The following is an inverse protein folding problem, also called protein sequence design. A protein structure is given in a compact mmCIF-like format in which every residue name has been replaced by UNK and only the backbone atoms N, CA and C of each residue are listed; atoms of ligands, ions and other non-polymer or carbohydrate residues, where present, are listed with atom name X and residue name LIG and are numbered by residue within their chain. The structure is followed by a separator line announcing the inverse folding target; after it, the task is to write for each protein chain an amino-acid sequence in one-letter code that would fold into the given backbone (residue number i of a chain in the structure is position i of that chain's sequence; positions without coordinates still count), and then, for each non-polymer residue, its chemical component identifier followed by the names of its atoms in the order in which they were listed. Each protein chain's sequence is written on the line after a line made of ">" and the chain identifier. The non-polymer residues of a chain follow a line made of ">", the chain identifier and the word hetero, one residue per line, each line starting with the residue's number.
data_IF_745019733002
#
_entry.id   IF_745019733002
#
_cell.length_a   1.000
_cell.length_b   1.000
_cell.length_c   1.000
_cell.angle_alpha   90.00
_cell.angle_beta   90.00
_cell.angle_gamma   90.00
#
_symmetry.space_group_name_H-M   'P 1'
#
loop_
_entity.id
_entity.type
_entity.pdbx_description
1 polymer ?
#
# COMPACT_ATOMS: atom_id res chain seq x y z
N UNK A 1 -26.01 -31.10 22.57
CA UNK A 1 -26.31 -29.58 22.21
C UNK A 1 -28.00 -29.91 21.61
N UNK A 2 -28.81 -29.55 21.63
CA UNK A 2 -29.71 -29.62 20.89
C UNK A 2 -30.17 -29.03 19.74
N UNK A 3 -30.51 -30.23 18.68
CA UNK A 3 -30.37 -29.71 17.34
C UNK A 3 -31.72 -28.36 17.07
N UNK A 4 -32.71 -28.70 17.80
CA UNK A 4 -33.42 -27.63 17.98
C UNK A 4 -33.21 -26.17 18.24
N UNK A 5 -32.31 -26.00 18.72
CA UNK A 5 -31.64 -24.80 18.95
C UNK A 5 -31.01 -24.19 18.06
N UNK A 6 -29.89 -24.82 17.43
CA UNK A 6 -29.61 -24.39 15.74
C UNK A 6 -30.71 -23.64 14.62
N UNK A 7 -31.88 -24.76 14.72
CA UNK A 7 -32.75 -24.61 14.17
C UNK A 7 -34.04 -23.54 14.01
N UNK A 8 -34.39 -23.07 15.35
CA UNK A 8 -34.93 -22.07 15.91
C UNK A 8 -34.20 -20.65 15.60
N UNK A 9 -32.74 -20.81 16.21
CA UNK A 9 -31.73 -19.42 15.99
C UNK A 9 -31.61 -19.43 14.32
N UNK A 10 -31.77 -20.04 13.50
CA UNK A 10 -31.86 -19.81 12.33
C UNK A 10 -33.04 -19.33 11.67
N UNK A 11 -34.27 -19.74 11.88
CA UNK A 11 -35.49 -19.35 11.67
C UNK A 11 -36.11 -17.55 12.29
N UNK A 12 -35.34 -17.48 13.14
CA UNK A 12 -35.57 -16.09 14.24
C UNK A 12 -34.33 -14.95 13.62
N UNK A 13 -32.72 -15.75 13.68
CA UNK A 13 -31.60 -14.61 13.17
C UNK A 13 -31.61 -14.21 11.88
N UNK A 14 -31.93 -14.67 10.97
CA UNK A 14 -32.20 -14.56 9.71
C UNK A 14 -33.24 -13.47 9.33
N UNK A 15 -34.43 -13.43 10.06
CA UNK A 15 -35.25 -12.16 9.68
C UNK A 15 -34.83 -10.96 10.21
N UNK A 16 -34.41 -11.01 11.65
CA UNK A 16 -33.58 -10.37 12.59
C UNK A 16 -32.77 -9.00 11.92
N UNK A 17 -31.87 -10.12 11.39
CA UNK A 17 -30.51 -9.37 10.75
C UNK A 17 -30.95 -8.90 9.47
N UNK A 18 -31.88 -9.28 8.67
CA UNK A 18 -32.13 -8.77 7.41
C UNK A 18 -33.29 -7.53 7.60
N UNK A 19 -33.77 -8.03 8.98
CA UNK A 19 -34.52 -6.62 8.87
C UNK A 19 -33.67 -5.11 10.09
N UNK A 20 -32.42 -5.56 10.29
CA UNK A 20 -31.74 -4.79 11.26
C UNK A 20 -31.30 -4.26 9.44
N UNK A 21 -30.63 -5.07 8.77
CA UNK A 21 -29.71 -4.60 7.74
C UNK A 21 -30.55 -3.19 6.98
N UNK A 22 -32.03 -3.91 6.83
CA UNK A 22 -32.59 -2.57 6.26
C UNK A 22 -33.34 -1.52 6.80
N UNK A 23 -33.27 -1.57 8.16
CA UNK A 23 -33.44 -0.50 9.25
C UNK A 23 -31.78 0.57 9.08
N UNK A 24 -30.84 -0.36 8.52
CA UNK A 24 -29.68 0.43 8.84
C UNK A 24 -29.07 1.38 7.74
N UNK A 25 -29.74 0.61 6.70
CA UNK A 25 -30.19 1.26 4.60
C UNK A 25 -31.29 2.40 5.01
N UNK A 26 -31.76 2.43 5.73
CA UNK A 26 -32.40 3.32 5.19
C UNK A 26 -32.31 4.46 6.19
N UNK A 27 -31.10 4.67 6.78
CA UNK A 27 -30.88 6.21 7.92
C UNK A 27 -30.08 6.75 6.70
N UNK A 28 -29.82 6.61 6.01
CA UNK A 28 -28.77 7.40 4.97
C UNK A 28 -29.66 8.75 3.85
N UNK A 29 -30.40 9.54 4.35
CA UNK A 29 -31.01 10.97 4.16
C UNK A 29 -29.49 11.88 4.23
N UNK A 30 -28.95 11.55 3.21
CA UNK A 30 -27.92 12.88 3.48
C UNK A 30 -28.74 13.78 3.06
N UNK A 31 -28.78 15.26 3.53
CA UNK A 31 -29.30 16.21 3.10
C UNK A 31 -27.68 17.23 3.00
N UNK A 32 -28.11 17.48 1.48
CA UNK A 32 -27.01 18.39 0.65
C UNK A 32 -27.48 19.66 0.93
N UNK A 33 -27.27 20.15 2.09
CA UNK A 33 -27.60 21.74 1.86
C UNK A 33 -26.19 22.49 0.87
N UNK A 34 -26.87 23.11 -0.30
CA UNK A 34 -26.18 23.63 -1.12
C UNK A 34 -26.27 25.37 -0.69
N UNK A 35 -25.31 25.59 -0.33
CA UNK A 35 -25.38 27.05 -0.41
C UNK A 35 -24.66 27.69 -1.43
N UNK A 36 -25.99 28.58 -2.36
CA UNK A 36 -26.21 29.48 -3.65
C UNK A 36 -25.30 30.40 -2.90
N UNK A 37 -24.38 30.98 -3.36
CA UNK A 37 -23.50 32.10 -3.62
C UNK A 37 -24.22 33.03 -4.61
N UNK A 38 -24.20 34.43 -4.67
CA UNK A 38 -24.35 34.97 -5.77
C UNK A 38 -23.20 35.67 -6.35
N UNK A 39 -23.08 35.99 -7.89
CA UNK A 39 -22.09 36.30 -8.64
C UNK A 39 -22.54 37.43 -9.76
N UNK A 40 -21.61 38.42 -9.73
CA UNK A 40 -21.59 39.68 -10.73
C UNK A 40 -21.25 38.62 -12.70
N UNK A 41 -20.77 37.59 -12.11
CA UNK A 41 -20.85 36.75 -13.36
C UNK A 41 -20.45 35.41 -13.39
N UNK A 42 -20.79 35.02 -14.72
CA UNK A 42 -20.71 33.64 -14.94
C UNK A 42 -19.06 33.07 -14.56
N UNK A 43 -17.92 34.07 -14.96
CA UNK A 43 -16.41 33.89 -14.58
C UNK A 43 -16.52 33.40 -13.29
N UNK A 44 -16.94 34.59 -12.40
CA UNK A 44 -16.52 34.11 -10.86
C UNK A 44 -17.10 33.28 -10.55
N UNK A 45 -18.40 32.90 -11.01
CA UNK A 45 -19.21 31.33 -10.61
C UNK A 45 -18.24 30.57 -10.93
N UNK A 46 -17.59 30.50 -11.92
CA UNK A 46 -16.56 29.12 -12.58
C UNK A 46 -15.74 29.07 -11.52
N UNK A 47 -14.81 30.46 -11.41
CA UNK A 47 -13.55 30.58 -10.76
C UNK A 47 -13.89 30.11 -9.07
N UNK A 48 -14.79 30.26 -8.42
CA UNK A 48 -15.42 30.14 -6.98
C UNK A 48 -15.50 28.62 -7.13
N UNK A 49 -16.39 27.55 -7.94
CA UNK A 49 -16.62 26.85 -7.83
C UNK A 49 -14.62 25.71 -7.88
N UNK A 50 -14.27 26.11 -9.11
CA UNK A 50 -13.07 25.87 -9.32
C UNK A 50 -12.01 25.79 -8.25
N UNK A 51 -12.50 26.67 -7.21
CA UNK A 51 -11.36 27.04 -6.30
C UNK A 51 -11.99 26.18 -5.26
N UNK A 52 -13.49 26.07 -4.45
CA UNK A 52 -13.86 25.07 -3.73
C UNK A 52 -13.56 23.66 -4.15
N UNK A 53 -13.67 23.16 -5.30
CA UNK A 53 -13.01 21.83 -5.70
C UNK A 53 -11.85 21.33 -5.99
N UNK A 54 -10.68 22.55 -5.55
CA UNK A 54 -9.04 22.18 -5.58
C UNK A 54 -8.71 21.98 -4.15
N UNK A 55 -9.74 22.76 -2.89
CA UNK A 55 -9.48 23.39 -1.68
C UNK A 55 -10.14 21.57 -0.66
N UNK A 56 -8.87 21.49 0.19
CA UNK A 56 -9.45 20.17 0.68
C UNK A 56 -9.66 20.76 2.21
N UNK A 57 -10.37 20.34 3.21
CA UNK A 57 -10.86 20.85 3.86
C UNK A 57 -10.03 20.13 5.43
N UNK A 58 -9.05 20.66 5.82
CA UNK A 58 -7.80 20.47 7.08
C UNK A 58 -8.45 19.47 8.18
N UNK A 59 -9.67 19.93 8.05
CA UNK A 59 -10.34 19.44 10.03
C UNK A 59 -11.22 18.68 9.23
N UNK A 60 -11.72 18.51 8.11
CA UNK A 60 -12.80 17.38 7.62
C UNK A 60 -12.11 15.95 6.77
N UNK A 61 -13.05 15.31 7.10
CA UNK A 61 -12.72 14.00 6.71
C UNK A 61 -12.14 13.56 5.27
N UNK A 62 -10.80 14.54 4.74
CA UNK A 62 -10.65 13.85 3.46
C UNK A 62 -11.49 14.23 2.43
N UNK A 63 -12.25 15.23 2.27
CA UNK A 63 -13.24 15.70 1.52
C UNK A 63 -12.75 17.32 1.13
N UNK A 64 -13.44 17.84 0.01
CA UNK A 64 -13.48 19.05 -0.74
C UNK A 64 -13.80 20.18 0.46
N UNK A 65 -13.59 20.96 -0.20
CA UNK A 65 -14.61 22.44 0.30
C UNK A 65 -15.86 22.03 0.38
N UNK A 66 -16.08 22.00 -1.20
CA UNK A 66 -17.50 22.08 -1.64
C UNK A 66 -18.43 21.02 -1.41
N UNK A 67 -17.90 19.85 -0.51
CA UNK A 67 -18.84 18.82 -0.19
C UNK A 67 -18.97 18.61 1.70
N UNK A 68 -17.98 19.75 2.07
CA UNK A 68 -17.77 19.32 3.56
C UNK A 68 -18.77 20.59 3.66
N UNK A 69 -19.44 20.19 5.07
CA UNK A 69 -20.43 20.55 5.59
C UNK A 69 -20.30 21.32 7.30
N UNK A 70 -18.72 21.31 7.07
CA UNK A 70 -18.02 21.54 8.51
C UNK A 70 -18.24 22.89 8.66
N UNK A 71 -18.35 23.58 10.39
CA UNK A 71 -18.42 25.29 10.24
C UNK A 71 -17.20 26.02 9.97
N UNK A 72 -15.96 24.82 9.82
CA UNK A 72 -14.95 25.66 9.71
C UNK A 72 -14.52 25.64 8.02
N UNK A 73 -15.27 24.84 7.19
CA UNK A 73 -15.62 24.98 5.41
C UNK A 73 -16.12 26.21 4.91
N UNK A 74 -17.45 26.13 5.93
CA UNK A 74 -18.28 27.30 5.81
C UNK A 74 -17.42 28.81 5.80
N UNK A 75 -16.87 28.98 6.65
CA UNK A 75 -15.85 29.67 6.95
C UNK A 75 -14.82 30.21 5.55
N UNK A 76 -14.51 29.03 5.55
CA UNK A 76 -13.53 28.84 4.52
C UNK A 76 -14.31 29.17 2.53
N UNK A 77 -15.46 28.70 2.31
CA UNK A 77 -16.03 28.81 1.47
C UNK A 77 -16.82 30.62 1.29
N UNK A 78 -17.28 30.96 2.31
CA UNK A 78 -17.52 32.87 2.50
C UNK A 78 -16.06 33.63 2.32
N UNK A 79 -14.92 33.02 2.68
CA UNK A 79 -13.67 33.75 2.50
C UNK A 79 -12.92 33.38 0.82
N UNK A 80 -13.31 32.79 0.47
CA UNK A 80 -13.06 32.59 -0.93
C UNK A 80 -14.03 33.10 -2.14
N UNK A 81 -15.41 33.17 -1.43
CA UNK A 81 -16.17 33.97 -2.77
C UNK A 81 -15.94 35.66 -2.17
N UNK A 82 -15.75 36.06 -0.94
CA UNK A 82 -15.87 37.58 -1.13
C UNK A 82 -14.10 37.60 -1.34
N UNK A 83 -13.27 37.12 -1.33
CA UNK A 83 -11.76 37.44 -2.81
C UNK A 83 -12.56 37.26 -4.40
N UNK A 84 -13.33 36.04 -4.41
CA UNK A 84 -13.56 36.18 -5.94
C UNK A 84 -14.42 37.53 -6.71
N UNK A 85 -15.51 37.91 -5.25
CA UNK A 85 -15.91 39.10 -5.68
C UNK A 85 -14.93 40.25 -5.57
N UNK A 86 -14.40 40.56 -4.46
CA UNK A 86 -13.21 41.60 -4.71
C UNK A 86 -12.25 41.59 -5.73
N UNK A 87 -12.67 40.22 -7.07
CA UNK A 87 -11.49 40.40 -8.16
C UNK A 87 -10.03 39.78 -8.19
N UNK A 88 -9.87 38.84 -7.20
CA UNK A 88 -8.70 38.51 -6.90
C UNK A 88 -8.36 37.22 -8.05
N UNK A 89 -7.35 36.89 -8.47
CA UNK A 89 -6.62 36.08 -9.08
C UNK A 89 -6.97 34.77 -8.26
N UNK A 90 -6.54 33.74 -9.06
CA UNK A 90 -6.75 32.40 -8.42
C UNK A 90 -5.21 32.36 -7.52
N UNK A 91 -4.08 32.43 -8.34
CA UNK A 91 -2.94 32.45 -7.32
C UNK A 91 -2.55 33.04 -6.30
N UNK A 92 -3.29 34.38 -5.84
CA UNK A 92 -3.79 34.89 -4.95
C UNK A 92 -4.37 34.84 -3.66
N UNK A 93 -5.70 33.96 -4.15
CA UNK A 93 -6.63 33.29 -3.39
C UNK A 93 -5.49 32.05 -2.93
N UNK A 94 -5.26 31.07 -3.73
CA UNK A 94 -4.44 30.02 -3.21
C UNK A 94 -3.27 30.24 -1.65
N UNK A 95 -2.31 31.69 -2.36
CA UNK A 95 -1.40 31.63 -1.63
C UNK A 95 -1.78 32.59 -0.56
N UNK A 96 -3.05 33.02 -0.48
CA UNK A 96 -3.63 33.40 1.14
C UNK A 96 -4.38 32.70 1.55
N UNK A 97 -4.92 31.86 1.01
CA UNK A 97 -5.56 30.24 2.11
C UNK A 97 -4.36 29.36 2.21
N UNK A 98 -3.19 29.33 1.81
CA UNK A 98 -2.06 28.64 2.16
C UNK A 98 -0.92 28.96 3.21
N UNK A 99 -1.35 30.63 3.50
CA UNK A 99 -0.59 31.43 3.92
C UNK A 99 -1.22 31.58 5.52
N UNK A 100 -2.73 31.51 5.74
CA UNK A 100 -3.33 31.69 6.36
C UNK A 100 -3.82 30.21 7.20
N UNK A 101 -4.39 28.83 6.06
CA UNK A 101 -4.45 27.92 6.47
C UNK A 101 -3.19 26.70 6.69
N UNK A 102 -2.38 26.76 5.70
CA UNK A 102 -1.37 25.71 5.98
C UNK A 102 -1.16 25.14 4.66
N UNK A 103 -0.16 24.58 3.87
CA UNK A 103 0.10 24.00 2.99
C UNK A 103 -0.68 22.89 2.43
N UNK A 104 -1.77 22.66 3.45
CA UNK A 104 -2.45 20.60 3.30
C UNK A 104 -4.00 21.62 2.46
N UNK A 105 -4.02 22.81 2.26
CA UNK A 105 -5.40 23.25 1.87
C UNK A 105 -5.94 22.76 0.52
N UNK A 106 -4.72 22.63 -0.42
CA UNK A 106 -4.20 22.75 -1.80
C UNK A 106 -3.95 21.06 -1.91
N UNK A 107 -4.30 20.32 -3.12
CA UNK A 107 -3.97 19.20 -3.46
C UNK A 107 -2.74 19.46 -4.37
N UNK A 108 -1.97 20.77 -4.57
CA UNK A 108 -1.32 20.69 -4.86
C UNK A 108 0.21 21.33 -4.40
N UNK A 109 0.99 21.03 -3.41
CA UNK A 109 2.04 21.67 -2.64
C UNK A 109 3.10 22.13 -3.50
N UNK A 110 3.24 23.50 -3.09
CA UNK A 110 4.18 24.37 -4.23
C UNK A 110 5.78 23.57 -4.12
N UNK A 111 6.29 23.42 -5.56
CA UNK A 111 7.57 23.28 -5.59
C UNK A 111 8.56 24.39 -4.68
N UNK A 112 9.14 24.22 -3.44
CA UNK A 112 9.64 24.88 -2.53
C UNK A 112 11.02 24.53 -2.88
N UNK A 113 11.65 25.61 -2.61
CA UNK A 113 13.73 24.50 -2.38
C UNK A 113 14.02 23.79 -1.44
N UNK A 114 13.16 24.04 -0.11
CA UNK A 114 13.04 22.79 0.84
C UNK A 114 12.59 21.25 0.10
N UNK A 115 11.90 21.57 -0.58
CA UNK A 115 11.02 20.42 -1.39
C UNK A 115 11.90 19.80 -2.53
N UNK A 116 12.84 20.65 -3.33
CA UNK A 116 13.19 20.28 -4.24
C UNK A 116 13.68 18.88 -4.62
N UNK A 117 14.38 18.61 -3.07
CA UNK A 117 15.80 17.38 -3.22
C UNK A 117 14.31 15.63 -3.19
N UNK A 118 13.50 16.60 -2.83
CA UNK A 118 12.46 15.08 -2.65
C UNK A 118 11.46 14.95 -4.25
N UNK A 119 11.62 16.03 -4.59
CA UNK A 119 10.95 16.10 -6.46
C UNK A 119 12.20 15.79 -7.19
N UNK A 120 13.74 16.19 -7.07
CA UNK A 120 14.75 15.97 -8.49
C UNK A 120 15.56 14.56 -7.89
N UNK A 121 15.24 14.09 -6.46
CA UNK A 121 15.92 12.55 -5.93
C UNK A 121 15.60 11.74 -6.68
N UNK A 122 14.30 11.16 -6.88
CA UNK A 122 13.87 10.10 -8.06
C UNK A 122 14.49 9.86 -9.22
N UNK A 123 14.13 11.42 -10.33
CA UNK A 123 14.51 10.83 -12.02
C UNK A 123 16.01 11.12 -11.65
N UNK A 124 16.42 11.95 -11.16
CA UNK A 124 18.29 12.26 -10.57
C UNK A 124 18.63 10.57 -10.57
N UNK A 125 18.36 10.01 -9.60
CA UNK A 125 19.01 8.52 -9.12
C UNK A 125 18.53 7.71 -10.53
N UNK A 126 17.33 7.69 -10.95
CA UNK A 126 17.00 6.91 -12.53
C UNK A 126 17.99 7.43 -13.02
N UNK A 127 18.32 8.58 -13.43
CA UNK A 127 19.28 8.89 -14.78
C UNK A 127 20.62 8.11 -14.52
N UNK A 128 21.08 8.54 -13.46
CA UNK A 128 22.41 7.79 -12.97
C UNK A 128 22.29 6.49 -12.69
N UNK A 129 21.09 5.86 -12.73
CA UNK A 129 20.74 4.45 -12.59
C UNK A 129 21.26 3.85 -14.60
N UNK A 130 20.37 4.39 -15.11
CA UNK A 130 20.27 3.99 -16.45
C UNK A 130 21.38 4.62 -17.38
N UNK A 131 21.98 6.03 -16.80
CA UNK A 131 23.46 6.19 -17.35
C UNK A 131 24.64 5.34 -16.99
N UNK A 132 25.00 5.26 -15.81
CA UNK A 132 25.70 4.14 -15.47
C UNK A 132 25.30 2.80 -16.16
N UNK A 133 24.03 2.33 -16.05
CA UNK A 133 24.16 0.69 -17.10
C UNK A 133 24.34 1.29 -18.68
N UNK A 134 23.84 1.85 -18.89
CA UNK A 134 24.36 2.39 -20.76
C UNK A 134 26.04 2.26 -20.75
N UNK A 135 26.27 2.91 -19.92
CA UNK A 135 27.96 3.22 -19.90
C UNK A 135 28.57 2.27 -19.81
N UNK A 136 28.49 1.31 -18.78
CA UNK A 136 28.79 -0.02 -18.64
C UNK A 136 28.64 -1.01 -20.18
N UNK A 137 27.11 -1.16 -20.21
CA UNK A 137 27.44 -1.74 -21.44
C UNK A 137 27.83 -1.71 -22.85
N UNK A 138 28.19 -0.32 -22.95
CA UNK A 138 28.50 0.40 -24.23
C UNK A 138 30.36 0.16 -24.08
N UNK A 139 30.78 0.28 -22.97
CA UNK A 139 32.01 -0.46 -22.85
C UNK A 139 32.57 -1.60 -22.81
N UNK A 140 31.51 -2.47 -22.97
CA UNK A 140 31.62 -4.20 -22.97
C UNK A 140 31.86 -4.47 -24.02
N UNK A 141 31.67 -3.49 -24.90
CA UNK A 141 31.83 -3.53 -26.76
C UNK A 141 33.15 -3.81 -27.37
N UNK A 142 34.41 -3.05 -26.25
CA UNK A 142 35.79 -3.59 -26.92
C UNK A 142 36.13 -4.26 -25.72
N UNK A 143 35.81 -5.80 -25.89
CA UNK A 143 37.43 -6.85 -25.57
C UNK A 143 37.81 -7.20 -27.40
N UNK A 144 38.93 -6.56 -27.29
CA UNK A 144 40.42 -7.39 -28.55
C UNK A 144 40.51 -8.40 -28.16
N UNK A 145 39.48 -9.26 -29.29
CA UNK A 145 39.75 -10.90 -28.90
C UNK A 145 41.07 -11.08 -28.77
N UNK A 146 41.99 -11.16 -27.83
CA UNK A 146 43.47 -12.02 -27.74
C UNK A 146 43.08 -13.18 -26.66
N UNK A 147 42.57 -14.37 -27.95
CA UNK A 147 42.97 -15.07 -27.18
C UNK A 147 44.30 -15.84 -26.98
N UNK A 148 44.64 -15.76 -25.37
CA UNK A 148 45.84 -16.80 -25.80
C UNK A 148 45.20 -17.85 -26.27
N UNK A 149 46.52 -18.63 -27.13
CA UNK A 149 46.34 -20.17 -27.37
C UNK A 149 47.18 -20.55 -26.25
N UNK A 150 46.52 -21.28 -25.14
CA UNK A 150 47.31 -22.57 -24.40
C UNK A 150 46.71 -23.50 -25.29
N UNK A 151 48.11 -24.36 -25.08
CA UNK A 151 48.14 -25.78 -24.92
C UNK A 151 47.07 -26.86 -24.32
N UNK A 152 45.92 -27.16 -25.36
CA UNK A 152 45.22 -28.17 -24.34
C UNK A 152 45.30 -29.40 -24.21
N UNK A 153 45.19 -29.19 -22.68
CA UNK A 153 45.91 -30.85 -22.16
C UNK A 153 44.73 -31.14 -21.73
N UNK A 154 44.23 -32.23 -22.35
CA UNK A 154 42.61 -32.55 -22.22
C UNK A 154 42.43 -33.27 -20.60
N UNK A 155 42.05 -32.12 -20.25
CA UNK A 155 41.41 -32.58 -18.52
C UNK A 155 39.75 -33.23 -18.95
N UNK A 156 39.09 -33.75 -20.39
CA UNK A 156 37.98 -34.69 -20.84
C UNK A 156 38.58 -36.06 -20.90
N UNK A 157 39.73 -35.97 -21.16
CA UNK A 157 40.55 -37.89 -21.12
C UNK A 157 40.75 -37.83 -19.77
N UNK A 158 41.03 -37.34 -18.91
CA UNK A 158 41.02 -37.47 -17.20
C UNK A 158 40.11 -37.83 -16.53
N UNK A 159 38.63 -36.94 -17.11
CA UNK A 159 38.39 -37.38 -15.51
C UNK A 159 36.97 -38.53 -16.39
N UNK A 160 36.67 -38.63 -17.35
CA UNK A 160 36.32 -39.94 -18.09
C UNK A 160 36.84 -41.24 -17.73
N UNK A 161 37.93 -41.52 -17.88
CA UNK A 161 39.20 -42.77 -17.16
C UNK A 161 38.98 -43.21 -15.92
N UNK A 162 38.57 -41.34 -15.01
CA UNK A 162 38.73 -42.14 -13.24
C UNK A 162 37.27 -41.93 -12.82
N UNK A 163 36.41 -41.43 -13.90
CA UNK A 163 34.53 -41.76 -13.16
C UNK A 163 34.39 -43.13 -13.53
N UNK A 164 34.88 -43.69 -14.91
CA UNK A 164 34.76 -45.12 -15.14
C UNK A 164 35.02 -46.22 -14.74
N UNK A 165 35.95 -45.76 -14.03
CA UNK A 165 36.40 -47.26 -12.98
C UNK A 165 35.79 -46.91 -11.72
N UNK A 166 35.49 -45.96 -11.58
CA UNK A 166 34.34 -45.44 -10.01
C UNK A 166 33.13 -46.08 -10.16
N UNK A 167 32.53 -46.29 -11.39
CA UNK A 167 31.22 -46.69 -11.95
C UNK A 167 31.28 -48.16 -11.64
N UNK A 168 32.06 -48.76 -12.28
CA UNK A 168 32.38 -50.45 -12.35
C UNK A 168 32.43 -50.69 -11.15
N UNK A 169 33.18 -50.27 -10.09
CA UNK A 169 33.02 -50.65 -8.63
C UNK A 169 31.95 -50.91 -7.96
N UNK A 170 31.01 -50.18 -8.35
CA UNK A 170 29.78 -49.64 -7.86
C UNK A 170 28.75 -50.48 -7.80
N UNK A 171 29.20 -51.15 -9.50
CA UNK A 171 28.09 -51.90 -10.07
C UNK A 171 28.86 -53.51 -9.39
N UNK A 172 30.13 -53.57 -9.52
CA UNK A 172 30.51 -54.93 -8.96
C UNK A 172 30.12 -55.07 -7.23
N UNK A 173 29.65 -54.09 -6.52
CA UNK A 173 29.57 -53.78 -5.15
C UNK A 173 27.79 -54.38 -5.34
N UNK A 174 26.93 -53.79 -6.19
CA UNK A 174 25.80 -54.43 -6.20
C UNK A 174 25.72 -55.68 -6.80
N UNK A 175 26.47 -56.27 -7.37
CA UNK A 175 26.40 -57.50 -8.12
C UNK A 175 26.50 -58.64 -6.69
N UNK A 176 27.75 -58.39 -5.48
CA UNK A 176 28.12 -59.19 -4.57
C UNK A 176 26.46 -59.07 -3.52
N UNK A 177 26.04 -57.79 -3.42
CA UNK A 177 24.54 -57.12 -2.66
C UNK A 177 23.61 -58.10 -3.21
N UNK A 178 23.81 -58.04 -4.73
CA UNK A 178 22.07 -59.03 -4.98
C UNK A 178 22.42 -60.45 -5.40
N UNK A 179 23.30 -61.06 -4.58
CA UNK A 179 23.34 -63.07 -4.90
C UNK A 179 23.26 -62.97 -2.87
N UNK A 180 23.38 -62.38 -1.94
CA UNK A 180 22.81 -62.73 -0.90
C UNK A 180 21.38 -62.29 -0.55
N UNK A 181 20.57 -61.89 -1.02
CA UNK A 181 19.31 -61.41 -0.55
C UNK A 181 17.91 -62.42 -1.72
N UNK A 182 18.45 -63.81 -1.56
CA UNK A 182 17.62 -64.38 -2.02
C UNK A 182 16.84 -65.72 -1.43
N UNK A 183 16.63 -65.18 -0.03
CA UNK A 183 16.19 -66.38 0.84
C UNK A 183 15.28 -65.04 2.17
N UNK A 184 14.05 -65.31 2.86
CA UNK A 184 13.29 -65.16 3.75
C UNK A 184 13.04 -63.68 3.86
N UNK A 185 12.13 -62.87 4.66
CA UNK A 185 10.82 -63.33 4.74
C UNK A 185 9.55 -62.13 5.30
N UNK A 186 8.83 -62.48 4.62
CA UNK A 186 7.22 -61.69 5.22
C UNK A 186 7.66 -60.65 6.70
N UNK A 187 7.32 -59.19 6.57
CA UNK A 187 6.35 -58.76 7.36
C UNK A 187 6.37 -57.14 6.70
N UNK A 188 5.73 -57.14 6.50
CA UNK A 188 4.06 -55.74 6.98
C UNK A 188 5.39 -54.69 7.79
N UNK A 189 5.17 -53.98 7.91
CA UNK A 189 4.24 -52.44 8.37
C UNK A 189 4.59 -51.11 7.60
N UNK A 190 3.16 -50.71 7.11
CA UNK A 190 2.84 -49.31 7.08
C UNK A 190 3.97 -48.40 7.75
N UNK A 191 4.01 -47.38 7.16
CA UNK A 191 3.40 -46.09 7.65
C UNK A 191 3.58 -44.74 6.59
N UNK A 192 2.77 -44.29 5.82
CA UNK A 192 2.78 -43.41 5.23
C UNK A 192 2.70 -41.97 6.14
N UNK A 193 3.61 -41.08 6.41
CA UNK A 193 3.90 -39.81 6.82
C UNK A 193 4.32 -38.92 6.25
N UNK A 194 3.30 -38.11 5.15
CA UNK A 194 3.68 -37.16 4.50
C UNK A 194 3.04 -35.84 5.45
N UNK A 195 3.73 -34.98 6.14
CA UNK A 195 3.82 -34.24 6.77
C UNK A 195 4.52 -33.05 6.27
N UNK A 196 3.60 -32.35 5.41
CA UNK A 196 3.56 -30.71 4.78
C UNK A 196 2.55 -29.86 5.82
N UNK A 197 3.72 -29.44 6.90
CA UNK A 197 3.32 -28.10 7.46
C UNK A 197 3.36 -26.79 7.21
N UNK A 198 2.76 -26.44 6.71
CA UNK A 198 2.91 -24.94 7.03
C UNK A 198 2.31 -24.43 8.09
N UNK A 199 2.60 -23.93 8.91
CA UNK A 199 2.58 -23.35 10.52
C UNK A 199 2.69 -21.81 10.39
N UNK A 200 1.76 -21.55 9.95
CA UNK A 200 1.47 -20.02 10.13
C UNK A 200 1.14 -19.89 11.27
N UNK A 201 2.04 -18.77 12.41
CA UNK A 201 1.65 -17.92 13.34
C UNK A 201 1.10 -18.35 14.41
N UNK A 202 1.84 -18.07 15.89
CA UNK A 202 1.35 -17.27 16.77
C UNK A 202 1.99 -15.82 17.06
N UNK A 203 0.92 -15.63 18.15
CA UNK A 203 1.32 -14.50 19.29
C UNK A 203 2.62 -13.31 19.13
N UNK A 204 2.24 -11.92 19.32
CA UNK A 204 1.32 -11.51 20.39
C UNK A 204 0.52 -10.43 19.86
N UNK A 205 -0.37 -9.70 20.56
CA UNK A 205 -0.99 -8.83 20.37
C UNK A 205 -1.19 -8.01 22.08
N UNK A 206 -0.22 -7.03 22.12
CA UNK A 206 -0.23 -6.83 23.68
C UNK A 206 -1.29 -5.38 23.57
N UNK A 207 -2.61 -5.83 24.27
CA UNK A 207 -3.38 -5.19 24.59
C UNK A 207 -2.72 -3.53 25.68
N UNK A 208 -2.94 -2.48 25.96
CA UNK A 208 -2.99 -1.42 26.77
C UNK A 208 -3.62 -0.50 26.81
N UNK A 209 -4.78 -0.30 27.13
CA UNK A 209 -6.34 0.34 27.45
C UNK A 209 -5.68 1.99 28.43
N UNK A 210 -6.46 2.82 28.57
CA UNK A 210 -6.14 4.34 28.72
C UNK A 210 -6.05 4.75 30.26
N UNK A 211 -5.34 6.00 30.54
CA UNK A 211 -5.88 6.59 31.97
C UNK A 211 -6.58 7.40 31.24
N UNK A 212 -7.72 8.06 31.86
CA UNK A 212 -8.00 9.56 31.99
C UNK A 212 -7.76 10.03 33.58
N UNK A 213 -7.99 11.38 33.26
CA UNK A 213 -7.51 12.49 34.10
C UNK A 213 -7.85 13.72 33.47
N UNK A 214 -9.41 14.67 33.74
CA UNK A 214 -9.97 15.27 34.81
C UNK A 214 -9.58 16.68 34.44
N UNK A 215 -10.55 17.29 33.99
CA UNK A 215 -11.40 18.30 34.77
C UNK A 215 -11.28 19.28 35.51
N UNK A 216 -11.08 20.29 35.19
CA UNK A 216 -11.69 21.51 35.91
C UNK A 216 -12.22 23.00 34.56
N UNK A 217 -13.34 23.20 35.21
CA UNK A 217 -13.91 24.04 34.71
C UNK A 217 -14.04 25.42 35.58
N UNK A 218 -15.11 27.13 35.18
CA UNK A 218 -15.07 28.21 35.59
C UNK A 218 -13.73 28.45 36.37
N UNK A 219 -13.75 30.31 36.14
CA UNK A 219 -14.94 31.13 36.34
C UNK A 219 -14.08 31.93 35.00
N UNK A 220 -14.69 33.39 34.29
CA UNK A 220 -15.49 34.10 35.06
C UNK A 220 -14.66 35.21 34.93
N UNK A 221 -14.36 36.23 34.80
CA UNK A 221 -14.23 37.92 35.11
C UNK A 221 -14.41 38.69 34.06
N UNK A 222 -15.44 39.77 33.97
CA UNK A 222 -15.33 41.17 32.78
C UNK A 222 -14.52 42.33 33.11
N UNK A 223 -14.19 43.04 32.33
CA UNK A 223 -14.05 44.35 32.32
C UNK A 223 -13.28 44.60 30.67
#
# INVERSE_FOLDING_TARGET
>A
MNANNSLFYRLILIPVFVLFTLLIGATNLSHAAIEVYDFDSKRQEAQYRGLIDEFRCPKCQNQNLAGSDAPIAQDLKQKTYDMVKDGRSDAEIRQYMQERYGDFISYSPPVRPSTWILWFFPPLLLILILGGWFWRNHTRSKAPNKRPIMPNTDISSSLTVKEQAALDRLLASREESGKTTTEATIDEVNLTETETETETKPSNLKTTKPKSNGQTRDKGDSL
#
